data_IF_757639266535
#
_entry.id   IF_757639266535
#
_cell.length_a   1.000
_cell.length_b   1.000
_cell.length_c   1.000
_cell.angle_alpha   90.00
_cell.angle_beta   90.00
_cell.angle_gamma   90.00
#
_symmetry.space_group_name_H-M   'P 1'
#
loop_
_entity.id
_entity.type
_entity.pdbx_description
1 polymer ?
#
# COMPACT_ATOMS: atom_id res chain seq x y z
N UNK A 1 8.43 -4.13 17.78
CA UNK A 1 7.97 -4.05 16.14
C UNK A 1 8.64 -4.71 15.34
N UNK A 2 8.12 -5.50 14.09
CA UNK A 2 8.94 -6.24 12.81
C UNK A 2 9.44 -4.77 11.80
N UNK A 3 10.50 -5.61 11.31
CA UNK A 3 10.92 -4.27 10.52
C UNK A 3 9.90 -4.60 9.33
N UNK A 4 9.23 -2.99 8.68
CA UNK A 4 8.37 -3.72 7.76
C UNK A 4 9.22 -3.94 6.55
N UNK A 5 10.98 -4.80 6.38
CA UNK A 5 10.91 -5.08 5.76
C UNK A 5 10.81 -6.68 5.59
N UNK A 6 10.12 -7.03 6.74
CA UNK A 6 10.04 -8.30 7.07
C UNK A 6 8.45 -9.16 6.41
N UNK A 7 7.54 -7.83 7.35
CA UNK A 7 6.30 -7.88 6.40
C UNK A 7 6.09 -8.16 4.89
N UNK A 8 7.00 -7.68 3.87
CA UNK A 8 6.81 -7.79 2.80
C UNK A 8 6.91 -9.07 2.03
N UNK A 9 7.76 -10.11 3.21
CA UNK A 9 8.20 -11.87 2.52
C UNK A 9 6.63 -12.17 2.97
N UNK A 10 6.13 -11.70 4.19
CA UNK A 10 5.13 -13.01 5.03
C UNK A 10 3.43 -13.09 4.41
N UNK A 11 3.36 -11.52 3.70
CA UNK A 11 2.15 -11.47 3.34
C UNK A 11 1.92 -11.08 1.74
N UNK A 12 3.18 -11.39 0.58
CA UNK A 12 3.11 -11.61 -0.73
C UNK A 12 2.16 -12.96 -0.62
N UNK A 13 0.66 -12.86 -1.39
CA UNK A 13 0.28 -13.46 -1.98
C UNK A 13 0.91 -14.62 -2.40
N UNK A 14 0.97 -15.95 -2.79
CA UNK A 14 1.92 -16.87 -3.22
C UNK A 14 2.23 -16.52 -4.84
N UNK A 15 3.61 -16.81 -5.11
CA UNK A 15 4.30 -15.64 -6.53
C UNK A 15 3.83 -16.10 -7.22
N UNK A 16 3.16 -17.77 -7.51
CA UNK A 16 2.30 -18.32 -8.13
C UNK A 16 1.25 -17.59 -9.12
N UNK A 17 0.39 -17.68 -7.91
CA UNK A 17 -0.75 -16.79 -8.18
C UNK A 17 -0.80 -15.25 -8.48
N UNK A 18 0.26 -14.44 -8.26
CA UNK A 18 0.48 -13.18 -8.89
C UNK A 18 0.88 -13.59 -10.59
N UNK A 19 1.93 -14.16 -10.89
CA UNK A 19 2.44 -14.86 -11.90
C UNK A 19 1.60 -14.94 -12.90
N UNK A 20 0.16 -15.24 -12.79
CA UNK A 20 -0.75 -16.14 -14.02
C UNK A 20 -1.51 -15.07 -14.00
N UNK A 21 -1.84 -13.80 -12.81
CA UNK A 21 -3.05 -12.98 -12.90
C UNK A 21 -2.12 -11.77 -13.63
N UNK A 22 -0.73 -11.69 -13.97
CA UNK A 22 -0.08 -10.68 -14.18
C UNK A 22 0.25 -11.03 -16.11
N UNK A 23 0.06 -12.13 -16.34
CA UNK A 23 0.68 -12.70 -17.38
C UNK A 23 -0.77 -12.09 -18.61
N UNK A 24 -1.99 -11.92 -17.78
CA UNK A 24 -3.05 -11.71 -18.67
C UNK A 24 -3.22 -10.02 -18.68
N UNK A 25 -2.56 -9.27 -18.16
CA UNK A 25 -2.98 -7.67 -17.63
C UNK A 25 -1.99 -6.95 -18.66
N UNK A 26 -2.69 -6.19 -19.65
CA UNK A 26 -1.47 -5.25 -20.32
C UNK A 26 -0.77 -4.19 -19.48
N UNK A 27 -1.01 -4.41 -18.28
CA UNK A 27 -0.63 -3.10 -17.06
C UNK A 27 0.10 -4.62 -15.45
N UNK A 28 1.02 -4.14 -15.42
CA UNK A 28 1.69 -4.91 -13.85
C UNK A 28 1.36 -4.21 -12.62
N UNK A 29 0.89 -4.94 -11.97
CA UNK A 29 0.32 -4.82 -10.92
C UNK A 29 1.29 -5.39 -9.60
N UNK A 30 1.82 -4.53 -8.45
CA UNK A 30 2.09 -4.94 -7.52
C UNK A 30 1.06 -4.61 -6.15
N UNK A 31 0.72 -5.88 -5.30
CA UNK A 31 -0.45 -5.94 -4.45
C UNK A 31 0.24 -5.81 -3.20
N UNK A 32 0.36 -5.42 -2.35
CA UNK A 32 0.63 -5.63 -0.60
C UNK A 32 -0.67 -5.47 0.52
N UNK A 33 -0.72 -6.59 1.02
CA UNK A 33 -1.76 -6.53 2.39
C UNK A 33 -1.37 -6.33 3.31
N UNK A 34 -1.85 -5.90 4.19
CA UNK A 34 -1.38 -5.52 5.40
C UNK A 34 -2.65 -6.00 6.56
N UNK A 35 -2.47 -6.74 7.66
CA UNK A 35 -3.37 -7.30 8.32
C UNK A 35 -3.76 -6.14 9.81
N UNK A 36 -2.86 -4.94 9.82
CA UNK A 36 -2.89 -4.29 10.79
C UNK A 36 -4.31 -3.04 10.84
N UNK A 37 -4.67 -2.14 11.82
CA UNK A 37 -5.77 -1.67 11.84
C UNK A 37 -5.37 -0.80 10.83
N UNK A 38 -6.07 -0.52 9.76
CA UNK A 38 -5.86 0.33 8.17
C UNK A 38 -6.06 1.47 8.70
N UNK A 39 -6.36 2.66 7.46
CA UNK A 39 -6.34 3.88 7.20
C UNK A 39 -7.95 4.14 7.14
N UNK A 40 -8.97 4.93 7.41
CA UNK A 40 -10.25 5.54 7.77
C UNK A 40 -10.21 6.26 6.48
N UNK A 41 -11.36 6.25 5.51
CA UNK A 41 -11.40 7.03 4.36
C UNK A 41 -11.07 8.40 4.35
N UNK A 42 -11.27 8.87 5.02
CA UNK A 42 -11.08 10.87 5.62
C UNK A 42 -9.65 11.07 6.01
N UNK A 43 -8.83 10.21 5.96
CA UNK A 43 -7.60 10.33 6.12
C UNK A 43 -6.61 10.07 4.87
N UNK A 44 -7.02 9.25 3.55
CA UNK A 44 -6.28 8.32 2.49
C UNK A 44 -5.89 9.57 2.14
N UNK A 45 -6.12 10.94 1.73
CA UNK A 45 -5.30 11.79 0.79
C UNK A 45 -4.55 11.94 1.96
N UNK A 46 -4.70 12.53 2.93
CA UNK A 46 -3.73 13.19 3.88
C UNK A 46 -2.28 13.04 4.12
N UNK A 47 -2.86 11.01 4.10
CA UNK A 47 -1.16 10.52 4.48
C UNK A 47 -0.12 10.76 3.66
N UNK A 48 -0.28 11.17 2.11
CA UNK A 48 0.54 11.77 1.43
C UNK A 48 1.12 12.88 1.55
N UNK A 49 0.45 13.66 2.95
CA UNK A 49 1.12 14.73 2.99
C UNK A 49 3.06 14.47 3.94
N UNK A 50 3.57 15.42 3.39
CA UNK A 50 5.25 15.28 4.75
C UNK A 50 4.72 15.60 5.60
N UNK A 51 5.18 15.14 6.82
CA UNK A 51 5.32 15.29 8.13
C UNK A 51 3.31 14.48 8.79
N UNK A 52 2.63 14.18 8.15
CA UNK A 52 1.49 13.77 8.41
C UNK A 52 1.59 12.68 9.25
N UNK A 53 1.25 12.61 10.21
CA UNK A 53 0.51 11.28 11.40
C UNK A 53 -0.51 11.13 11.41
N UNK A 54 -0.70 10.09 11.17
CA UNK A 54 -2.38 9.73 11.85
C UNK A 54 -2.01 9.26 13.15
N UNK A 55 -2.99 9.78 13.87
CA UNK A 55 -2.59 9.69 15.03
C UNK A 55 -1.60 10.13 16.02
N UNK A 56 -1.87 10.56 17.21
CA UNK A 56 -0.46 10.97 17.85
C UNK A 56 0.28 9.72 18.54
N UNK A 57 0.20 8.42 17.94
CA UNK A 57 0.87 7.25 18.52
C UNK A 57 2.03 6.03 17.59
N UNK A 58 1.96 7.10 16.51
CA UNK A 58 3.08 6.26 15.65
C UNK A 58 4.19 7.00 15.43
N UNK A 59 5.06 6.38 16.11
CA UNK A 59 6.21 7.16 16.25
C UNK A 59 7.09 7.31 15.46
N UNK A 60 6.33 7.51 13.86
CA UNK A 60 6.81 7.81 12.49
C UNK A 60 7.26 9.22 12.33
N UNK A 61 7.91 9.79 10.95
CA UNK A 61 8.05 10.84 10.59
C UNK A 61 6.72 11.20 9.72
N UNK A 62 5.86 10.46 9.17
CA UNK A 62 4.84 10.80 8.64
C UNK A 62 5.90 10.81 6.98
N UNK A 63 6.66 10.30 6.54
CA UNK A 63 7.06 10.77 5.15
C UNK A 63 7.24 9.34 4.34
N UNK A 64 6.87 8.34 4.88
CA UNK A 64 6.87 6.64 3.86
C UNK A 64 5.70 6.95 2.90
N UNK A 65 4.65 7.24 3.30
CA UNK A 65 3.37 7.80 1.92
C UNK A 65 3.85 8.50 1.02
N UNK A 66 4.53 9.50 1.48
CA UNK A 66 4.90 10.59 0.42
C UNK A 66 6.04 10.03 -0.38
N UNK A 67 6.95 9.40 0.36
CA UNK A 67 8.10 8.70 -0.55
C UNK A 67 7.19 7.63 -1.54
N UNK A 68 7.03 6.99 -1.60
CA UNK A 68 5.85 5.64 -2.28
C UNK A 68 5.36 6.79 -3.09
N UNK A 69 4.16 7.65 -3.22
CA UNK A 69 3.73 8.62 -4.47
C UNK A 69 4.57 9.11 -5.31
N UNK A 70 5.95 9.51 -4.26
CA UNK A 70 6.90 9.91 -5.36
C UNK A 70 7.43 9.02 -6.47
N UNK A 71 8.03 8.12 -5.56
CA UNK A 71 8.44 7.03 -6.34
C UNK A 71 7.24 6.52 -7.71
N UNK A 72 6.03 6.66 -7.20
CA UNK A 72 4.78 5.99 -8.14
C UNK A 72 5.08 6.98 -9.15
N UNK A 73 4.54 8.46 -8.92
CA UNK A 73 4.47 9.10 -9.89
C UNK A 73 6.34 9.07 -11.09
N UNK A 74 6.96 9.04 -10.01
CA UNK A 74 8.37 8.76 -11.39
C UNK A 74 9.17 7.70 -12.19
N UNK A 75 7.77 7.00 -11.73
CA UNK A 75 8.04 5.43 -12.46
C UNK A 75 6.76 5.70 -13.36
N UNK A 76 5.87 6.38 -13.55
CA UNK A 76 4.69 6.39 -14.23
C UNK A 76 4.09 5.24 -13.35
N UNK A 77 4.07 4.96 -12.57
CA UNK A 77 3.30 3.88 -11.57
C UNK A 77 1.83 4.80 -11.03
N UNK A 78 1.06 4.16 -10.87
CA UNK A 78 -0.54 4.38 -10.34
C UNK A 78 -0.08 4.07 -9.20
N UNK A 79 0.01 4.41 -7.85
CA UNK A 79 -0.71 4.24 -6.57
C UNK A 79 -1.71 4.31 -5.86
N UNK A 80 -2.48 3.01 -5.15
CA UNK A 80 -3.60 3.40 -4.69
C UNK A 80 -4.30 2.30 -3.16
N UNK A 81 -5.16 2.72 -2.68
CA UNK A 81 -5.18 2.26 -0.84
C UNK A 81 -6.86 2.07 -0.96
N UNK A 82 -6.82 0.71 -0.60
CA UNK A 82 -7.85 0.13 -0.43
C UNK A 82 -8.52 -0.86 0.92
N UNK A 83 -9.46 -0.92 1.46
CA UNK A 83 -9.68 -1.99 2.68
C UNK A 83 -9.51 -3.17 2.20
N UNK A 84 -8.28 -4.20 3.10
CA UNK A 84 -8.25 -5.42 2.74
C UNK A 84 -9.80 -5.79 2.78
N UNK A 85 -10.84 -5.99 3.60
CA UNK A 85 -12.23 -5.87 3.76
C UNK A 85 -13.20 -4.84 3.40
N UNK A 86 -13.96 -5.23 2.38
CA UNK A 86 -14.80 -4.24 1.79
C UNK A 86 -15.52 -3.67 2.97
N UNK A 87 -15.06 -1.95 3.21
CA UNK A 87 -16.19 -0.89 4.06
C UNK A 87 -15.89 -1.33 5.16
N UNK A 88 -14.58 -1.86 5.55
CA UNK A 88 -14.05 -2.58 6.48
C UNK A 88 -12.23 -2.24 6.88
N UNK A 89 -12.25 -0.84 6.60
CA UNK A 89 -11.10 -0.24 7.43
C UNK A 89 -10.11 -0.53 8.37
N UNK A 90 -10.72 -1.23 9.35
CA UNK A 90 -10.36 -2.16 10.87
C UNK A 90 -9.77 -3.21 10.36
N UNK A 91 -10.35 -4.07 9.43
CA UNK A 91 -9.47 -5.05 9.13
C UNK A 91 -8.34 -5.26 7.79
N UNK A 92 -7.42 -4.17 7.88
CA UNK A 92 -6.20 -4.06 7.53
C UNK A 92 -6.78 -3.32 5.57
N UNK A 93 -5.08 -3.64 5.27
CA UNK A 93 -5.21 -2.66 3.89
C UNK A 93 -4.75 -2.95 2.73
N UNK A 94 -5.47 -2.70 1.70
CA UNK A 94 -4.32 -3.31 0.40
C UNK A 94 -3.53 -1.99 0.01
N UNK A 95 -2.71 -2.05 -0.39
CA UNK A 95 -1.49 -1.29 -1.27
C UNK A 95 -1.54 -1.56 -2.55
N UNK A 96 -2.03 -1.08 -3.77
CA UNK A 96 -1.85 -1.18 -4.93
C UNK A 96 -1.00 -0.19 -6.03
N UNK A 97 0.28 -0.99 -6.41
CA UNK A 97 0.98 -0.18 -7.63
C UNK A 97 0.45 -0.49 -8.99
N UNK A 98 0.19 0.06 -9.89
CA UNK A 98 -0.65 -0.21 -11.51
C UNK A 98 0.59 0.25 -12.10
N UNK A 99 1.50 0.16 -13.10
CA UNK A 99 2.21 0.51 -13.65
C UNK A 99 2.17 0.42 -15.93
N UNK A 100 1.85 1.26 -16.02
CA UNK A 100 1.89 1.04 -17.66
C UNK A 100 2.82 0.38 -18.06
N UNK A 101 2.55 -0.41 -18.83
CA UNK A 101 3.72 -1.26 -19.70
C UNK A 101 4.49 -0.46 -20.97
#
# INVERSE_FOLDING_TARGET
>A
MKPAFQFIKEYAISKKEIDEKLKLSEEIYKILFDHDKGIPLEFREEIFNRYNQLGNKSGGIGLDFFIIRTLAERYNAKFSIENRVKDDYTKGTKFILEFEK
#
